data_IF_568585957378
#
_entry.id   IF_568585957378
#
_cell.length_a   1.000
_cell.length_b   1.000
_cell.length_c   1.000
_cell.angle_alpha   90.00
_cell.angle_beta   90.00
_cell.angle_gamma   90.00
#
_symmetry.space_group_name_H-M   'P 1'
#
loop_
_entity.id
_entity.type
_entity.pdbx_description
1 polymer ?
#
# COMPACT_ATOMS: atom_id res chain seq x y z
N UNK A 1 6.35 64.03 0.44
CA UNK A 1 6.57 62.41 -0.36
C UNK A 1 5.97 60.68 -0.29
N UNK A 2 5.72 60.80 1.07
CA UNK A 2 6.00 59.14 1.40
C UNK A 2 4.03 58.61 1.28
N UNK A 3 3.08 59.59 1.53
CA UNK A 3 1.70 59.57 1.22
C UNK A 3 1.17 59.30 0.01
N UNK A 4 1.96 59.32 -1.04
CA UNK A 4 1.57 59.09 -2.77
C UNK A 4 2.02 57.60 -3.20
N UNK A 5 3.13 57.27 -2.23
CA UNK A 5 4.05 55.96 -2.40
C UNK A 5 2.84 54.99 -1.81
N UNK A 6 2.36 55.16 -1.09
CA UNK A 6 1.42 53.54 -0.23
C UNK A 6 0.20 53.84 -1.18
N UNK A 7 -0.70 54.54 -1.66
CA UNK A 7 -1.68 54.73 -2.35
C UNK A 7 -1.41 54.31 -3.72
N UNK A 8 -0.32 54.09 -4.43
CA UNK A 8 0.18 53.32 -5.88
C UNK A 8 0.09 51.70 -5.33
N UNK A 9 0.36 51.75 -4.45
CA UNK A 9 1.12 50.09 -3.79
C UNK A 9 0.04 49.34 -3.56
N UNK A 10 -1.27 49.79 -2.75
CA UNK A 10 -2.65 49.35 -2.68
C UNK A 10 -3.42 48.98 -4.08
N UNK A 11 -3.24 49.99 -4.76
CA UNK A 11 -3.68 49.99 -6.00
C UNK A 11 -3.34 48.77 -6.86
N UNK A 12 -1.84 48.79 -7.28
CA UNK A 12 -1.62 47.27 -7.54
C UNK A 12 -1.44 45.92 -7.03
N UNK A 13 -2.19 46.00 -5.79
CA UNK A 13 -2.14 44.90 -5.12
C UNK A 13 -3.96 44.46 -5.51
N UNK A 14 -4.58 45.63 -5.53
CA UNK A 14 -6.07 45.01 -5.97
C UNK A 14 -6.21 44.69 -7.38
N UNK A 15 -5.33 44.93 -8.11
CA UNK A 15 -5.67 44.87 -9.74
C UNK A 15 -4.99 43.48 -9.93
N UNK A 16 -4.10 43.03 -8.91
CA UNK A 16 -3.41 41.81 -9.60
C UNK A 16 -4.46 40.64 -8.86
N UNK A 17 -5.10 41.27 -7.62
CA UNK A 17 -6.11 40.28 -6.77
C UNK A 17 -7.22 39.65 -7.98
N UNK A 18 -7.79 40.88 -8.55
CA UNK A 18 -8.90 40.83 -10.00
C UNK A 18 -8.44 40.09 -10.98
N UNK A 19 -7.35 39.91 -11.69
CA UNK A 19 -6.97 39.22 -12.16
C UNK A 19 -6.49 37.69 -12.18
N UNK A 20 -6.14 37.71 -11.02
CA UNK A 20 -5.79 36.11 -10.10
C UNK A 20 -7.20 35.56 -10.19
N UNK A 21 -8.30 35.94 -9.63
CA UNK A 21 -9.87 35.93 -9.66
C UNK A 21 -10.68 35.76 -10.96
N UNK A 22 -9.83 36.30 -12.06
CA UNK A 22 -10.62 36.09 -13.26
C UNK A 22 -10.43 35.25 -14.18
N UNK A 23 -8.55 35.03 -13.61
CA UNK A 23 -8.17 33.68 -14.33
C UNK A 23 -8.40 32.24 -13.70
N UNK A 24 -9.08 32.11 -12.69
CA UNK A 24 -9.77 31.04 -11.58
C UNK A 24 -10.63 31.20 -12.39
N UNK A 25 -12.05 32.09 -12.84
CA UNK A 25 -13.29 31.63 -13.19
C UNK A 25 -12.95 31.29 -14.80
N UNK A 26 -11.82 31.20 -15.49
CA UNK A 26 -12.29 30.86 -16.50
C UNK A 26 -11.34 29.45 -17.04
N UNK A 27 -10.65 29.14 -15.77
CA UNK A 27 -10.72 27.63 -15.81
C UNK A 27 -11.74 26.88 -15.60
N UNK A 28 -12.40 27.00 -14.69
CA UNK A 28 -13.48 26.81 -13.77
C UNK A 28 -14.79 26.82 -15.56
N UNK A 29 -14.99 27.69 -16.15
CA UNK A 29 -15.39 27.49 -17.01
C UNK A 29 -14.89 26.85 -18.34
N UNK A 30 -13.75 26.64 -18.60
CA UNK A 30 -13.38 25.67 -19.41
C UNK A 30 -13.30 24.17 -19.08
N UNK A 31 -13.80 23.74 -17.63
CA UNK A 31 -13.80 22.52 -17.13
C UNK A 31 -15.17 21.83 -17.15
N UNK A 32 -15.93 22.76 -17.12
CA UNK A 32 -17.36 22.57 -17.32
C UNK A 32 -17.98 22.58 -18.62
N UNK A 33 -17.45 22.90 -19.68
CA UNK A 33 -17.65 23.08 -21.48
C UNK A 33 -16.55 21.67 -21.46
N UNK A 34 -15.79 21.24 -20.95
CA UNK A 34 -15.26 19.62 -21.35
C UNK A 34 -15.77 18.49 -20.68
N UNK A 35 -16.58 18.90 -19.24
CA UNK A 35 -17.03 17.85 -18.91
C UNK A 35 -18.92 17.53 -19.68
N UNK A 36 -19.41 18.79 -20.16
CA UNK A 36 -20.59 18.85 -21.21
C UNK A 36 -20.02 18.07 -22.58
N UNK A 37 -19.07 18.07 -23.52
CA UNK A 37 -18.35 17.87 -24.36
C UNK A 37 -18.44 16.39 -24.10
N UNK A 38 -17.95 15.29 -23.22
CA UNK A 38 -17.57 13.99 -22.77
C UNK A 38 -19.44 13.55 -22.83
N UNK A 39 -19.85 14.14 -22.23
CA UNK A 39 -21.60 13.65 -22.24
C UNK A 39 -22.31 13.12 -23.50
N UNK A 40 -22.01 13.46 -24.81
CA UNK A 40 -22.42 13.49 -26.11
C UNK A 40 -22.26 12.39 -27.06
N UNK A 41 -21.48 11.38 -26.65
CA UNK A 41 -20.59 10.37 -27.17
C UNK A 41 -20.72 8.98 -26.25
N UNK A 42 -22.14 8.43 -26.42
CA UNK A 42 -22.06 7.20 -25.75
C UNK A 42 -23.48 6.23 -26.54
N UNK A 43 -22.68 5.43 -27.23
CA UNK A 43 -23.82 4.53 -28.00
C UNK A 43 -25.01 3.92 -27.05
N UNK A 44 -26.32 3.74 -27.65
CA UNK A 44 -27.01 2.72 -27.11
C UNK A 44 -27.24 1.43 -27.43
N UNK A 45 -27.55 0.88 -26.37
CA UNK A 45 -27.93 -0.91 -27.22
C UNK A 45 -29.42 -1.26 -27.73
N UNK A 46 -29.72 -1.69 -28.58
CA UNK A 46 -30.53 -2.16 -29.38
C UNK A 46 -31.70 -2.58 -28.64
N UNK A 47 -33.17 -2.39 -29.41
CA UNK A 47 -34.67 -2.61 -29.07
C UNK A 47 -34.35 -3.86 -29.60
N UNK A 48 -35.13 -5.25 -28.92
CA UNK A 48 -35.37 -6.16 -29.64
C UNK A 48 -37.21 -6.22 -29.23
N UNK A 49 -38.12 -5.90 -29.83
CA UNK A 49 -39.60 -6.48 -29.69
C UNK A 49 -40.11 -7.71 -30.54
N UNK A 50 -40.98 -8.98 -30.45
CA UNK A 50 -41.77 -8.79 -29.29
C UNK A 50 -42.59 -10.21 -29.30
N UNK A 51 -43.25 -10.40 -28.59
CA UNK A 51 -44.97 -11.08 -28.86
C UNK A 51 -45.44 -11.19 -27.78
N UNK A 52 -46.74 -11.25 -27.14
CA UNK A 52 -48.23 -10.95 -27.54
C UNK A 52 -48.12 -12.79 -26.73
N UNK A 53 -49.34 -13.03 -26.19
CA UNK A 53 -50.48 -12.89 -24.94
C UNK A 53 -51.05 -13.59 -24.22
N UNK A 54 -51.52 -13.14 -23.07
CA UNK A 54 -52.77 -13.24 -23.10
C UNK A 54 -53.55 -13.13 -21.66
N UNK A 55 -55.14 -12.60 -21.79
CA UNK A 55 -55.90 -12.32 -20.59
C UNK A 55 -56.45 -13.19 -19.80
N UNK A 56 -56.93 -12.88 -18.70
CA UNK A 56 -57.77 -13.78 -18.17
C UNK A 56 -57.34 -14.94 -16.80
N UNK A 57 -58.06 -15.23 -16.04
CA UNK A 57 -58.82 -14.61 -14.74
C UNK A 57 -58.94 -15.14 -13.51
N UNK A 58 -59.48 -14.30 -12.13
CA UNK A 58 -59.53 -14.53 -11.16
C UNK A 58 -60.86 -15.76 -10.92
N UNK A 59 -60.34 -16.79 -10.01
CA UNK A 59 -61.25 -17.69 -10.16
C UNK A 59 -60.41 -18.28 -8.39
N UNK A 60 -61.76 -17.63 -7.16
CA UNK A 60 -61.12 -18.32 -6.09
C UNK A 60 -61.92 -19.86 -6.08
N UNK A 61 -60.84 -20.40 -5.01
CA UNK A 61 -60.94 -21.98 -4.90
C UNK A 61 -60.73 -22.20 -3.52
N UNK A 62 -61.56 -22.34 -2.58
CA UNK A 62 -61.50 -23.00 -1.02
C UNK A 62 -60.77 -24.39 -1.62
N UNK A 63 -59.68 -24.49 -0.05
CA UNK A 63 -59.07 -25.96 0.00
C UNK A 63 -58.98 -25.99 1.38
N UNK A 64 -59.82 -27.36 1.56
CA UNK A 64 -60.10 -27.72 2.84
C UNK A 64 -58.54 -28.31 3.84
N UNK A 65 -58.68 -28.28 4.70
CA UNK A 65 -57.39 -28.15 5.23
C UNK A 65 -57.51 -30.01 5.81
N UNK A 66 -55.99 -30.75 5.50
CA UNK A 66 -56.38 -31.86 5.97
C UNK A 66 -54.67 -32.57 6.90
N UNK A 67 -54.51 -33.02 7.31
CA UNK A 67 -54.23 -33.17 9.18
C UNK A 67 -52.51 -33.55 9.08
N UNK A 68 -51.62 -32.94 9.47
CA UNK A 68 -50.10 -32.81 9.51
C UNK A 68 -49.68 -34.01 10.25
N UNK A 69 -48.83 -34.63 8.96
CA UNK A 69 -48.31 -36.35 9.55
C UNK A 69 -47.16 -35.80 10.20
N UNK A 70 -46.63 -36.08 11.16
CA UNK A 70 -45.71 -35.96 11.97
C UNK A 70 -44.71 -36.29 11.66
N UNK A 71 -43.31 -35.87 10.71
CA UNK A 71 -41.94 -36.22 10.51
C UNK A 71 -41.43 -36.52 11.85
N UNK A 72 -40.48 -37.87 11.80
CA UNK A 72 -39.89 -38.13 13.65
C UNK A 72 -38.51 -37.37 12.34
N UNK A 73 -37.74 -37.02 13.18
CA UNK A 73 -36.28 -36.66 13.06
C UNK A 73 -35.12 -37.77 13.11
N UNK A 74 -34.83 -37.41 11.72
CA UNK A 74 -33.72 -38.36 11.27
C UNK A 74 -32.00 -38.32 12.24
N UNK A 75 -31.51 -39.29 13.00
CA UNK A 75 -30.80 -38.60 13.55
C UNK A 75 -29.23 -38.17 12.71
N UNK A 76 -28.36 -37.29 12.73
CA UNK A 76 -27.24 -36.67 12.47
C UNK A 76 -26.41 -37.96 12.07
N UNK A 77 -26.18 -38.37 11.27
CA UNK A 77 -25.07 -39.29 11.33
C UNK A 77 -23.57 -38.43 11.71
N UNK A 78 -22.82 -38.52 12.94
CA UNK A 78 -21.47 -38.12 12.85
C UNK A 78 -20.16 -38.57 12.04
N UNK A 79 -20.21 -37.52 10.97
CA UNK A 79 -19.31 -38.03 9.98
C UNK A 79 -18.33 -37.86 11.06
N UNK A 80 -17.45 -39.13 11.45
CA UNK A 80 -15.91 -39.20 12.22
C UNK A 80 -14.80 -38.26 10.71
N UNK A 81 -14.28 -37.37 11.28
CA UNK A 81 -13.59 -36.73 10.69
C UNK A 81 -12.25 -37.63 10.42
N UNK A 82 -11.23 -38.39 9.55
CA UNK A 82 -10.53 -39.02 10.17
C UNK A 82 -9.57 -38.32 10.25
N UNK A 83 -8.31 -38.80 11.32
CA UNK A 83 -7.07 -37.94 11.81
C UNK A 83 -6.09 -38.00 10.97
N UNK A 84 -6.44 -36.70 11.05
CA UNK A 84 -5.06 -36.23 10.23
C UNK A 84 -3.52 -36.32 10.31
N UNK A 85 -3.23 -37.29 9.59
CA UNK A 85 -2.07 -37.86 9.88
C UNK A 85 -1.01 -36.45 9.87
N UNK A 86 -0.38 -36.46 10.66
CA UNK A 86 0.55 -35.55 11.25
C UNK A 86 2.08 -36.16 10.59
N UNK A 87 2.02 -36.16 9.03
CA UNK A 87 3.48 -36.65 8.68
C UNK A 87 4.15 -35.41 9.19
N UNK A 88 5.41 -35.78 9.97
CA UNK A 88 6.32 -35.01 10.58
C UNK A 88 6.74 -33.87 9.35
N UNK A 89 5.98 -32.67 10.19
CA UNK A 89 6.26 -31.73 9.11
C UNK A 89 7.43 -31.01 8.60
N UNK A 90 8.41 -31.66 7.70
CA UNK A 90 9.40 -30.71 7.34
C UNK A 90 8.54 -29.02 6.86
N UNK A 91 9.32 -28.49 7.64
CA UNK A 91 8.82 -27.05 7.48
C UNK A 91 9.22 -26.72 5.79
N UNK A 92 8.01 -25.65 5.60
CA UNK A 92 7.96 -25.75 3.98
C UNK A 92 9.34 -24.71 3.66
N UNK A 93 9.86 -25.12 2.27
CA UNK A 93 10.76 -24.21 1.78
C UNK A 93 10.84 -23.94 0.57
N UNK A 94 11.62 -22.53 0.42
CA UNK A 94 11.24 -21.92 -1.17
C UNK A 94 12.75 -22.10 -2.22
N UNK A 95 12.85 -21.38 -3.57
CA UNK A 95 14.27 -20.81 -3.55
C UNK A 95 14.26 -19.64 -3.72
N UNK A 96 15.04 -19.15 -2.99
CA UNK A 96 15.52 -17.69 -2.83
C UNK A 96 17.07 -17.48 -3.08
N UNK A 97 17.45 -16.06 -3.06
CA UNK A 97 18.48 -15.57 -2.75
C UNK A 97 18.86 -15.23 -1.54
N UNK A 98 19.54 -16.22 -0.84
CA UNK A 98 20.39 -15.76 0.98
C UNK A 98 21.61 -14.32 0.77
N UNK A 99 21.44 -13.27 1.35
CA UNK A 99 22.30 -12.14 1.35
C UNK A 99 23.30 -12.42 2.33
N UNK A 100 24.02 -11.76 2.44
CA UNK A 100 24.71 -11.60 3.30
C UNK A 100 25.08 -11.53 4.94
N UNK A 101 23.47 -10.25 4.99
CA UNK A 101 23.00 -9.72 6.54
C UNK A 101 22.03 -11.70 6.81
N UNK A 102 22.27 -12.65 5.96
CA UNK A 102 21.31 -13.78 6.33
C UNK A 102 19.67 -13.74 5.86
N UNK A 103 19.09 -12.85 5.43
CA UNK A 103 17.98 -12.16 4.79
C UNK A 103 17.62 -13.06 3.78
N UNK A 104 16.40 -13.31 3.03
CA UNK A 104 16.41 -14.00 2.01
C UNK A 104 15.85 -13.06 0.99
N UNK A 105 15.82 -12.58 -0.21
CA UNK A 105 14.71 -12.49 -1.46
C UNK A 105 14.59 -13.17 -2.40
N UNK A 106 12.97 -13.01 -2.36
CA UNK A 106 12.52 -13.82 -3.82
C UNK A 106 12.45 -13.39 -4.87
N UNK A 107 13.20 -12.10 -5.33
CA UNK A 107 13.88 -11.44 -6.43
C UNK A 107 15.11 -11.09 -5.92
N UNK A 108 15.56 -10.12 -7.32
CA UNK A 108 17.19 -10.44 -7.70
C UNK A 108 17.66 -8.94 -8.34
N UNK A 109 16.70 -7.78 -8.16
CA UNK A 109 16.55 -6.63 -8.50
C UNK A 109 18.25 -5.71 -8.62
N UNK A 110 18.60 -4.71 -9.57
CA UNK A 110 19.59 -3.76 -9.41
C UNK A 110 19.03 -2.64 -9.58
N UNK A 111 19.04 -2.01 -8.50
CA UNK A 111 17.66 -0.26 -8.67
C UNK A 111 18.62 0.53 -8.52
N UNK A 112 18.32 1.77 -9.48
CA UNK A 112 18.31 2.33 -9.58
C UNK A 112 17.66 3.60 -8.55
N UNK A 113 18.51 4.28 -7.24
CA UNK A 113 17.33 5.12 -6.40
C UNK A 113 18.01 6.44 -6.31
N UNK A 114 16.46 7.35 -6.80
CA UNK A 114 17.28 8.69 -6.72
C UNK A 114 16.66 9.22 -5.36
N UNK A 115 17.67 10.02 -4.67
CA UNK A 115 17.46 10.55 -3.38
C UNK A 115 16.52 11.51 -3.22
N UNK A 116 16.10 12.10 -4.16
CA UNK A 116 15.42 13.09 -4.61
C UNK A 116 14.82 13.65 -5.98
N UNK A 117 13.72 14.05 -6.10
CA UNK A 117 13.02 14.13 -7.21
C UNK A 117 13.79 14.95 -8.36
N UNK A 118 14.74 15.78 -8.28
CA UNK A 118 15.78 16.14 -9.51
C UNK A 118 16.64 15.02 -9.79
N UNK A 119 16.83 14.18 -9.23
CA UNK A 119 17.60 13.08 -9.48
C UNK A 119 17.00 11.97 -10.33
N UNK A 120 15.31 11.94 -10.60
CA UNK A 120 14.92 11.00 -10.98
C UNK A 120 14.93 10.98 -12.50
N UNK A 121 14.94 12.25 -13.01
CA UNK A 121 15.06 11.93 -14.72
C UNK A 121 16.60 11.46 -14.98
N UNK A 122 17.36 11.44 -14.38
CA UNK A 122 18.90 10.82 -14.46
C UNK A 122 18.76 8.92 -14.08
N UNK A 123 17.85 9.04 -13.17
CA UNK A 123 18.02 7.60 -12.51
C UNK A 123 17.08 6.40 -13.43
N UNK A 124 15.92 7.43 -14.27
CA UNK A 124 15.26 6.71 -15.82
C UNK A 124 15.93 6.57 -16.26
N UNK A 125 16.95 7.76 -16.70
CA UNK A 125 17.50 7.02 -18.06
C UNK A 125 18.89 6.32 -18.43
N UNK A 126 19.22 6.47 -16.92
CA UNK A 126 20.51 5.25 -16.75
C UNK A 126 18.88 3.57 -16.89
N UNK A 127 18.27 3.49 -16.43
CA UNK A 127 17.14 2.48 -16.38
C UNK A 127 17.15 1.96 -18.00
N UNK A 128 16.76 3.81 -18.45
CA UNK A 128 16.43 3.13 -20.11
C UNK A 128 17.88 2.55 -20.76
N UNK A 129 18.90 2.81 -20.55
CA UNK A 129 19.95 2.56 -21.13
C UNK A 129 20.36 1.17 -20.85
N UNK A 130 20.35 0.56 -19.61
CA UNK A 130 20.56 -0.45 -18.85
C UNK A 130 19.64 -1.23 -18.72
N UNK A 131 19.12 -1.95 -19.33
CA UNK A 131 17.73 -3.14 -19.49
C UNK A 131 17.85 -4.19 -18.39
N UNK A 132 17.31 -4.08 -17.58
CA UNK A 132 17.25 -5.38 -16.39
C UNK A 132 17.40 -4.66 -14.67
N UNK A 133 17.86 -3.03 -15.25
CA UNK A 133 17.89 -2.09 -13.73
C UNK A 133 16.28 -1.54 -13.59
N UNK A 134 16.25 -1.17 -12.46
CA UNK A 134 14.45 -1.08 -12.33
C UNK A 134 15.18 0.84 -11.38
N UNK A 135 14.43 1.64 -12.36
CA UNK A 135 14.66 3.49 -11.09
C UNK A 135 13.44 2.69 -10.39
N UNK A 136 13.52 3.57 -9.17
CA UNK A 136 12.60 4.23 -8.54
C UNK A 136 12.24 5.81 -7.92
N UNK A 137 11.81 6.07 -8.90
CA UNK A 137 11.30 7.99 -8.75
C UNK A 137 10.59 7.77 -7.76
N UNK A 138 10.61 9.17 -7.29
CA UNK A 138 9.65 10.01 -6.50
C UNK A 138 9.40 11.42 -6.32
N UNK A 139 8.87 11.94 -5.42
CA UNK A 139 8.75 13.29 -5.81
C UNK A 139 9.26 14.53 -4.32
N UNK A 140 9.94 13.74 -3.49
CA UNK A 140 10.03 13.88 -2.34
C UNK A 140 11.78 14.14 -2.27
N UNK A 141 12.12 14.35 -1.08
CA UNK A 141 14.06 14.74 -0.95
C UNK A 141 14.02 16.25 -0.76
N UNK A 142 13.45 17.11 -0.86
CA UNK A 142 13.88 18.39 -0.84
C UNK A 142 13.53 19.43 0.47
N UNK A 143 14.37 20.01 1.35
CA UNK A 143 13.59 20.90 2.24
C UNK A 143 13.15 20.51 3.38
N UNK A 144 12.82 19.15 3.13
CA UNK A 144 12.41 18.37 4.67
C UNK A 144 13.38 18.62 5.57
N UNK A 145 12.70 18.71 6.95
CA UNK A 145 13.47 18.78 7.83
C UNK A 145 13.04 18.06 9.23
N UNK A 146 13.68 18.12 10.40
CA UNK A 146 12.89 17.25 12.10
C UNK A 146 12.60 15.71 11.55
N UNK A 147 12.02 15.34 12.08
CA UNK A 147 11.26 14.20 11.49
C UNK A 147 11.39 13.98 10.39
N UNK A 148 10.21 15.03 9.40
CA UNK A 148 10.00 14.12 7.97
C UNK A 148 11.53 13.92 7.32
N UNK A 149 13.04 14.68 7.41
CA UNK A 149 13.91 14.49 6.96
C UNK A 149 14.47 13.11 7.03
N UNK A 150 13.98 12.99 8.33
CA UNK A 150 14.45 11.46 9.15
C UNK A 150 13.45 10.38 8.54
N UNK A 151 12.31 10.61 8.27
CA UNK A 151 11.55 9.65 7.95
C UNK A 151 11.82 8.90 6.18
N UNK A 152 12.27 10.47 5.80
CA UNK A 152 12.97 10.48 3.94
C UNK A 152 13.98 9.88 4.46
N UNK A 153 14.76 9.66 5.36
CA UNK A 153 16.64 8.70 4.77
C UNK A 153 15.59 7.11 5.39
N UNK A 154 15.46 7.40 6.09
CA UNK A 154 14.36 5.76 6.47
C UNK A 154 14.26 5.05 5.63
N UNK A 155 12.81 5.58 4.94
CA UNK A 155 12.24 5.12 3.77
C UNK A 155 13.49 4.66 2.61
N UNK A 156 14.08 5.98 2.02
CA UNK A 156 15.24 5.19 1.54
C UNK A 156 16.45 4.14 1.53
N UNK A 157 16.42 3.86 2.67
CA UNK A 157 17.47 2.73 3.28
C UNK A 157 16.91 1.74 3.31
N UNK A 158 15.31 1.85 3.99
CA UNK A 158 14.84 0.83 3.50
C UNK A 158 14.64 0.10 2.14
N UNK A 159 14.02 0.70 1.90
CA UNK A 159 13.85 0.24 -0.17
C UNK A 159 15.54 0.08 -0.42
N UNK A 160 16.35 0.55 -0.30
CA UNK A 160 17.51 0.15 -0.82
C UNK A 160 18.09 -1.43 0.45
N UNK A 161 17.56 -1.23 1.36
CA UNK A 161 18.26 -2.56 2.51
C UNK A 161 16.97 -3.86 2.29
N UNK A 162 15.99 -3.78 1.28
CA UNK A 162 15.42 -4.82 0.87
C UNK A 162 16.18 -5.75 0.29
N UNK A 163 15.33 -7.03 0.79
CA UNK A 163 16.62 -8.53 0.53
C UNK A 163 16.07 -9.02 -1.02
N UNK A 164 14.75 -8.44 -1.68
CA UNK A 164 14.67 -8.36 -2.88
C UNK A 164 15.72 -7.58 -3.78
N UNK A 165 16.58 -6.86 -3.36
CA UNK A 165 17.51 -5.62 -3.89
C UNK A 165 19.23 -6.24 -3.63
N UNK A 166 19.67 -6.66 -5.03
CA UNK A 166 20.99 -7.21 -4.93
C UNK A 166 21.64 -6.23 -4.56
N UNK A 167 21.62 -5.21 -5.68
CA UNK A 167 22.68 -3.96 -5.28
C UNK A 167 22.09 -2.89 -5.76
N UNK A 168 22.53 -1.90 -5.30
CA UNK A 168 22.20 -0.48 -5.09
C UNK A 168 23.01 0.80 -6.01
N UNK A 169 22.15 2.09 -6.79
CA UNK A 169 22.82 2.65 -6.96
C UNK A 169 22.29 4.07 -6.70
N UNK A 170 22.27 5.11 -5.94
CA UNK A 170 22.12 5.95 -4.99
C UNK A 170 22.34 7.40 -6.67
N UNK A 171 21.82 7.56 -6.63
CA UNK A 171 21.64 9.50 -7.74
C UNK A 171 21.21 10.29 -6.74
N UNK A 172 22.07 11.49 -6.24
CA UNK A 172 21.38 12.68 -5.57
C UNK A 172 22.26 13.94 -6.27
N UNK A 173 21.93 15.08 -6.13
CA UNK A 173 22.94 16.19 -6.51
C UNK A 173 23.41 16.27 -5.66
N UNK A 174 24.15 16.16 -4.20
CA UNK A 174 25.24 16.42 -3.97
C UNK A 174 25.97 14.99 -2.49
N UNK A 175 27.01 14.92 -2.63
CA UNK A 175 27.91 13.91 -2.21
C UNK A 175 27.41 13.59 -0.34
N UNK A 176 26.81 14.42 0.22
CA UNK A 176 26.98 14.43 1.56
C UNK A 176 25.41 13.89 1.85
N UNK A 177 24.48 14.30 1.61
CA UNK A 177 23.06 13.57 1.47
C UNK A 177 23.20 11.94 0.68
N UNK A 178 23.64 11.98 -0.48
CA UNK A 178 23.54 10.92 -1.37
C UNK A 178 24.80 9.81 -0.51
N UNK A 179 25.80 10.31 0.66
CA UNK A 179 26.53 9.50 0.95
C UNK A 179 25.97 9.01 2.43
N UNK A 180 24.33 9.64 2.62
CA UNK A 180 23.94 9.09 3.77
C UNK A 180 23.36 7.81 3.84
N UNK A 181 22.52 8.37 2.41
CA UNK A 181 21.82 6.52 1.86
C UNK A 181 22.68 5.42 1.64
N UNK A 182 23.80 5.71 0.83
CA UNK A 182 25.09 4.45 0.59
C UNK A 182 25.38 3.80 2.37
N UNK A 183 26.07 4.97 2.93
CA UNK A 183 26.28 4.23 3.98
C UNK A 183 25.14 3.61 5.17
N UNK A 184 24.23 4.34 5.27
CA UNK A 184 23.10 3.20 5.64
C UNK A 184 22.81 1.78 4.97
N UNK A 185 22.17 1.89 3.73
CA UNK A 185 22.31 0.48 2.74
C UNK A 185 23.70 -0.47 3.08
N UNK A 186 25.03 0.31 3.36
CA UNK A 186 26.35 -0.44 2.84
C UNK A 186 25.99 -1.24 3.87
N UNK A 187 25.29 -0.90 5.28
CA UNK A 187 25.47 -1.86 6.58
C UNK A 187 24.97 -3.23 6.53
N UNK A 188 23.76 -3.14 5.30
CA UNK A 188 23.37 -4.76 4.70
C UNK A 188 24.39 -5.81 4.19
N UNK A 189 25.76 -4.87 3.96
CA UNK A 189 26.59 -5.87 3.29
C UNK A 189 26.59 -6.14 1.60
N UNK A 190 25.45 -5.47 1.27
CA UNK A 190 25.17 -5.75 -0.43
C UNK A 190 26.25 -4.24 -1.11
N UNK A 191 26.83 -4.48 -2.75
CA UNK A 191 27.06 -3.16 -3.03
C UNK A 191 26.01 -2.48 -3.40
N UNK A 192 26.60 -1.12 -3.14
CA UNK A 192 25.60 -0.13 -2.85
C UNK A 192 26.83 1.07 -3.47
N UNK A 193 26.86 2.04 -4.53
CA UNK A 193 27.35 3.21 -5.20
C UNK A 193 26.73 4.65 -5.05
N UNK A 194 27.34 5.52 -4.55
CA UNK A 194 26.67 7.11 -4.89
C UNK A 194 26.98 7.83 -5.90
N UNK A 195 26.37 8.35 -6.54
CA UNK A 195 27.02 9.65 -7.60
C UNK A 195 25.97 10.79 -7.39
N UNK A 196 27.05 11.70 -7.72
CA UNK A 196 26.15 13.28 -7.36
C UNK A 196 26.17 13.61 -8.61
N UNK A 197 24.79 14.42 -9.10
CA UNK A 197 24.72 15.76 -10.38
C UNK A 197 25.60 16.71 -10.19
N UNK A 198 25.53 17.01 -8.63
CA UNK A 198 26.32 18.47 -8.64
C UNK A 198 27.94 18.64 -9.18
N UNK A 199 28.07 19.37 -10.21
CA UNK A 199 29.87 19.54 -10.78
C UNK A 199 30.07 19.12 -11.38
N UNK A 200 29.32 17.50 -11.87
CA UNK A 200 29.83 16.96 -13.10
C UNK A 200 28.54 16.89 -14.12
N UNK A 201 27.15 17.27 -13.63
CA UNK A 201 26.40 17.66 -14.62
C UNK A 201 25.55 16.00 -15.40
N UNK A 202 24.21 16.00 -15.62
CA UNK A 202 23.44 15.14 -16.05
C UNK A 202 24.12 14.06 -17.00
N UNK A 203 24.18 14.27 -18.49
CA UNK A 203 24.98 13.39 -19.22
C UNK A 203 26.10 12.88 -18.49
N UNK A 204 27.09 13.56 -17.91
CA UNK A 204 28.13 12.71 -17.17
C UNK A 204 27.81 11.78 -16.35
N UNK A 205 27.11 12.52 -15.57
CA UNK A 205 26.43 11.68 -14.41
C UNK A 205 25.75 9.88 -15.18
N UNK A 206 25.25 10.12 -15.97
CA UNK A 206 24.19 8.88 -16.14
C UNK A 206 25.34 8.28 -17.01
N UNK A 207 25.86 8.79 -17.60
CA UNK A 207 26.98 7.82 -18.36
C UNK A 207 28.19 6.76 -17.38
N UNK A 208 28.41 7.60 -16.14
CA UNK A 208 29.43 7.24 -15.41
C UNK A 208 28.33 6.13 -14.86
N UNK A 209 27.22 6.27 -14.22
CA UNK A 209 26.34 5.48 -13.12
C UNK A 209 25.80 4.09 -14.17
N UNK A 210 25.54 4.69 -15.71
CA UNK A 210 25.32 3.30 -16.76
C UNK A 210 26.69 2.16 -16.40
N UNK A 211 27.60 2.93 -16.37
CA UNK A 211 28.48 1.46 -16.37
C UNK A 211 28.56 0.83 -15.36
N UNK A 212 28.36 1.52 -14.05
CA UNK A 212 28.33 0.96 -12.73
C UNK A 212 27.31 0.08 -12.89
N UNK A 213 25.64 0.51 -13.20
CA UNK A 213 25.12 -0.38 -13.26
C UNK A 213 24.79 -1.84 -14.45
N UNK A 214 25.55 -1.62 -14.92
CA UNK A 214 25.84 -2.94 -16.00
C UNK A 214 27.02 -4.10 -15.24
N UNK A 215 28.04 -3.37 -14.10
CA UNK A 215 28.76 -4.01 -13.50
C UNK A 215 27.70 -4.46 -12.43
N UNK A 216 27.09 -4.16 -11.73
CA UNK A 216 25.78 -4.73 -11.00
C UNK A 216 25.03 -5.82 -11.42
N UNK A 217 24.48 -5.15 -12.34
CA UNK A 217 23.52 -6.03 -13.41
C UNK A 217 24.73 -7.33 -13.68
N UNK A 218 25.38 -7.76 -14.33
CA UNK A 218 25.95 -8.50 -14.46
C UNK A 218 26.79 -9.43 -13.28
N UNK A 219 26.74 -8.88 -12.68
CA UNK A 219 27.27 -9.79 -10.73
C UNK A 219 26.11 -10.10 -10.47
N UNK A 220 25.04 -9.36 -10.43
CA UNK A 220 23.91 -9.71 -9.83
C UNK A 220 22.69 -10.71 -10.76
N UNK A 221 23.27 -11.35 -12.09
CA UNK A 221 22.73 -12.14 -12.77
C UNK A 221 23.49 -13.74 -12.61
N UNK A 222 24.58 -13.69 -12.41
CA UNK A 222 25.63 -15.04 -11.67
C UNK A 222 24.87 -15.36 -9.98
N UNK A 223 24.44 -14.42 -9.63
CA UNK A 223 23.44 -15.11 -8.41
C UNK A 223 22.95 -16.08 -8.31
N UNK A 224 23.11 -17.20 -8.00
CA UNK A 224 22.16 -19.13 -7.62
C UNK A 224 21.07 -18.81 -6.53
N UNK A 225 20.07 -19.25 -7.03
CA UNK A 225 18.91 -19.08 -6.23
C UNK A 225 19.35 -20.54 -5.07
N UNK A 226 18.94 -20.36 -3.64
CA UNK A 226 19.54 -21.22 -2.67
C UNK A 226 18.18 -22.11 -2.33
N UNK A 227 17.74 -23.24 -1.80
CA UNK A 227 16.73 -23.42 -0.61
C UNK A 227 16.66 -22.78 0.59
N UNK A 228 15.74 -21.89 0.47
CA UNK A 228 15.64 -21.06 2.00
C UNK A 228 14.65 -21.94 2.71
N UNK A 229 14.48 -21.51 3.99
CA UNK A 229 12.85 -22.39 4.71
C UNK A 229 12.16 -21.12 4.42
N UNK A 230 10.82 -21.55 4.81
CA UNK A 230 9.57 -20.06 4.86
C UNK A 230 10.07 -19.22 5.96
N UNK A 231 10.37 -19.98 7.51
CA UNK A 231 10.51 -18.93 8.37
C UNK A 231 11.80 -18.00 7.59
N UNK A 232 12.14 -17.59 6.67
CA UNK A 232 13.18 -16.71 5.88
C UNK A 232 12.46 -15.72 5.70
N UNK A 233 11.19 -15.81 5.01
CA UNK A 233 9.99 -14.88 4.61
C UNK A 233 9.58 -13.88 5.30
N UNK A 234 9.54 -12.94 4.64
CA UNK A 234 8.82 -11.50 5.03
C UNK A 234 7.68 -10.93 4.67
N UNK A 235 6.50 -11.08 5.38
CA UNK A 235 5.10 -10.83 4.51
C UNK A 235 4.62 -9.99 4.91
N UNK A 236 4.10 -8.62 4.16
CA UNK A 236 3.15 -7.49 4.92
C UNK A 236 1.87 -7.81 3.75
N UNK A 237 0.93 -7.28 4.52
CA UNK A 237 -0.58 -7.72 3.91
C UNK A 237 -1.19 -6.68 3.88
N UNK A 238 -1.96 -5.58 2.98
CA UNK A 238 -2.95 -4.68 2.78
C UNK A 238 -4.10 -5.16 1.97
N UNK A 239 -4.98 -4.15 2.00
CA UNK A 239 -6.26 -4.21 1.04
C UNK A 239 -5.63 -3.11 -0.29
N UNK A 240 -6.30 -2.91 -1.34
CA UNK A 240 -6.31 -2.16 -2.54
C UNK A 240 -7.61 -1.45 -2.41
N UNK A 241 -8.59 -1.93 -2.90
CA UNK A 241 -10.12 -1.34 -3.00
C UNK A 241 -11.10 -2.31 -2.00
N UNK A 242 -11.44 -2.55 -1.26
CA UNK A 242 -12.47 -2.98 -0.31
C UNK A 242 -13.78 -2.78 -0.68
N UNK A 243 -14.30 -4.18 -0.84
CA UNK A 243 -16.12 -4.27 -1.26
C UNK A 243 -16.40 -5.37 -0.40
N UNK A 244 -17.99 -5.61 -0.04
CA UNK A 244 -18.51 -6.45 0.74
C UNK A 244 -18.02 -7.89 0.77
N UNK A 245 -17.43 -8.26 -0.44
CA UNK A 245 -16.93 -9.60 -0.67
C UNK A 245 -15.27 -9.78 -0.18
N UNK A 246 -14.77 -8.68 0.62
CA UNK A 246 -13.49 -8.29 1.06
C UNK A 246 -13.24 -9.38 2.51
N UNK A 247 -14.23 -8.82 3.44
CA UNK A 247 -14.52 -9.01 4.75
C UNK A 247 -15.34 -10.35 4.58
N UNK A 248 -15.85 -10.91 3.34
CA UNK A 248 -16.16 -12.48 3.63
C UNK A 248 -15.38 -13.34 3.42
N UNK A 249 -14.24 -12.82 2.27
CA UNK A 249 -13.66 -14.10 0.91
C UNK A 249 -11.81 -13.79 1.71
N UNK A 250 -11.62 -12.83 1.03
CA UNK A 250 -10.29 -11.89 0.85
C UNK A 250 -9.50 -12.17 2.06
N UNK A 251 -10.03 -11.41 2.63
CA UNK A 251 -9.02 -10.55 4.00
C UNK A 251 -9.34 -12.57 4.93
N UNK A 252 -10.39 -12.92 5.20
CA UNK A 252 -10.23 -14.44 5.83
C UNK A 252 -9.36 -15.29 5.43
N UNK A 253 -9.05 -14.90 3.48
CA UNK A 253 -8.26 -16.21 2.92
C UNK A 253 -6.82 -15.90 3.70
N UNK A 254 -6.70 -14.12 3.73
CA UNK A 254 -5.34 -13.96 4.06
C UNK A 254 -4.87 -14.50 5.46
N UNK A 255 -6.15 -14.57 6.74
CA UNK A 255 -5.89 -14.29 7.76
C UNK A 255 -5.28 -15.80 7.44
N UNK A 256 -6.00 -16.88 7.14
CA UNK A 256 -5.65 -18.10 7.28
C UNK A 256 -4.29 -18.37 6.53
N UNK A 257 -3.58 -17.67 5.95
CA UNK A 257 -2.40 -17.59 5.53
C UNK A 257 -1.40 -17.16 6.82
N UNK A 258 -1.54 -15.76 6.63
CA UNK A 258 -1.14 -15.65 8.84
C UNK A 258 -0.83 -16.73 9.41
N UNK A 259 -2.00 -17.34 9.68
CA UNK A 259 -1.78 -18.19 10.94
C UNK A 259 -1.10 -19.21 10.84
N UNK A 260 -1.06 -19.59 9.53
CA UNK A 260 0.07 -21.15 9.15
C UNK A 260 1.33 -20.43 8.84
N UNK A 261 1.50 -19.22 8.54
CA UNK A 261 2.99 -18.77 8.46
C UNK A 261 3.26 -18.42 9.72
N UNK A 262 2.54 -17.46 10.33
CA UNK A 262 3.26 -17.55 12.43
C UNK A 262 3.47 -18.73 12.04
N UNK A 263 3.05 -19.90 12.47
CA UNK A 263 3.31 -21.20 13.60
C UNK A 263 4.20 -21.44 12.37
N UNK A 264 4.87 -21.18 11.48
CA UNK A 264 5.91 -21.55 10.78
C UNK A 264 7.15 -20.73 10.79
N UNK A 265 7.17 -19.76 11.83
CA UNK A 265 8.40 -18.54 12.29
C UNK A 265 8.55 -17.75 11.00
N UNK A 266 7.74 -17.18 9.95
CA UNK A 266 7.66 -16.26 9.23
C UNK A 266 7.46 -14.55 9.84
N UNK A 267 8.16 -13.96 9.30
CA UNK A 267 8.04 -12.63 9.36
C UNK A 267 6.62 -12.07 8.86
N UNK A 268 5.54 -11.28 9.84
CA UNK A 268 4.08 -11.21 8.66
C UNK A 268 3.97 -9.87 9.96
N UNK A 269 3.67 -9.06 8.61
CA UNK A 269 3.41 -7.27 9.05
C UNK A 269 1.43 -7.15 8.29
N UNK A 270 1.24 -6.61 9.14
CA UNK A 270 -0.34 -5.60 9.02
C UNK A 270 -0.49 -4.24 9.34
N UNK A 271 -0.78 -3.57 8.40
CA UNK A 271 -0.87 -2.07 8.66
C UNK A 271 -2.07 -1.50 8.11
N UNK A 272 -2.07 -0.18 7.33
CA UNK A 272 -3.52 0.60 7.15
C UNK A 272 -4.14 1.24 8.49
N UNK A 273 -3.35 1.88 9.22
CA UNK A 273 -3.87 2.27 10.23
C UNK A 273 -5.14 2.78 10.55
N UNK A 274 -5.76 3.82 9.57
CA UNK A 274 -6.99 4.56 9.21
C UNK A 274 -7.84 3.58 9.12
N UNK A 275 -8.00 2.29 8.25
CA UNK A 275 -8.81 0.93 7.89
C UNK A 275 -9.45 0.14 9.03
N UNK A 276 -8.73 0.68 10.35
CA UNK A 276 -8.87 -0.44 11.14
C UNK A 276 -9.87 0.63 12.25
N UNK A 277 -10.16 2.22 11.90
CA UNK A 277 -10.98 2.83 12.83
C UNK A 277 -12.60 2.12 12.90
N UNK A 278 -12.88 2.20 14.14
CA UNK A 278 -14.52 1.12 14.43
C UNK A 278 -13.99 -0.23 15.03
N UNK A 279 -13.12 -0.51 14.58
CA UNK A 279 -12.12 -2.18 15.26
C UNK A 279 -10.96 -1.96 15.92
N UNK A 280 -10.80 -0.80 16.51
CA UNK A 280 -9.24 -0.41 17.02
C UNK A 280 -9.34 -1.21 18.38
N UNK A 281 -10.14 -1.33 19.83
CA UNK A 281 -9.88 -1.99 20.78
C UNK A 281 -10.03 -3.28 20.00
N UNK A 282 -10.88 -4.06 18.88
CA UNK A 282 -10.50 -5.60 19.02
C UNK A 282 -9.03 -5.80 18.48
N UNK A 283 -8.91 -5.26 17.29
CA UNK A 283 -6.92 -4.83 17.48
C UNK A 283 -6.52 -5.26 18.22
N UNK A 284 -6.19 -4.18 19.28
CA UNK A 284 -5.91 -4.05 20.60
C UNK A 284 -6.09 -5.32 21.04
N UNK A 285 -6.86 -6.02 21.32
CA UNK A 285 -7.25 -7.10 22.16
C UNK A 285 -6.49 -8.48 21.04
N UNK A 286 -5.64 -8.01 20.05
CA UNK A 286 -5.19 -9.04 19.18
C UNK A 286 -3.55 -8.86 19.74
N UNK A 287 -3.22 -8.18 19.98
CA UNK A 287 -1.90 -7.97 20.91
C UNK A 287 -1.14 -9.25 21.52
N UNK A 288 -0.18 -9.46 21.29
CA UNK A 288 0.87 -10.68 22.43
C UNK A 288 0.29 -10.45 23.75
N UNK A 289 0.47 -9.26 24.42
CA UNK A 289 0.29 -8.51 26.02
C UNK A 289 -0.28 -7.50 25.58
N UNK A 290 -1.09 -7.14 27.09
CA UNK A 290 -1.57 -5.28 27.21
C UNK A 290 -1.01 -4.37 26.71
N UNK A 291 0.29 -4.48 27.01
CA UNK A 291 1.55 -3.55 26.78
C UNK A 291 1.37 -3.26 24.95
N UNK A 292 1.02 -4.20 24.42
CA UNK A 292 1.52 -3.94 22.97
C UNK A 292 0.40 -4.00 22.20
N UNK A 293 -0.80 -3.96 23.33
CA UNK A 293 -2.13 -3.56 22.56
C UNK A 293 -2.75 -2.12 22.91
N UNK A 294 -1.86 -1.71 23.92
CA UNK A 294 -1.92 0.00 24.51
C UNK A 294 -0.99 0.27 23.48
N UNK A 295 0.44 -0.21 23.11
CA UNK A 295 1.62 0.29 22.07
C UNK A 295 0.42 0.91 20.83
N UNK A 296 0.05 -0.26 20.30
CA UNK A 296 -1.20 -0.14 18.91
C UNK A 296 -1.99 1.09 18.63
N UNK A 297 -2.40 1.18 20.29
CA UNK A 297 -3.63 2.00 20.61
C UNK A 297 -3.21 3.52 20.26
N UNK A 298 -1.63 3.62 20.65
CA UNK A 298 -1.07 5.22 20.89
C UNK A 298 -0.88 5.52 19.57
N UNK A 299 -0.23 4.30 18.86
CA UNK A 299 0.19 4.98 17.34
C UNK A 299 -1.41 5.18 16.61
N UNK A 300 -2.13 4.00 17.10
CA UNK A 300 -3.78 4.70 16.00
C UNK A 300 -3.94 6.16 16.37
N UNK A 301 -3.94 6.43 18.02
CA UNK A 301 -4.59 8.04 18.13
C UNK A 301 -3.45 8.77 18.02
N UNK A 302 -2.13 8.77 17.54
CA UNK A 302 -1.45 9.46 16.95
C UNK A 302 -1.46 9.87 15.82
N UNK A 303 -2.06 8.25 14.51
CA UNK A 303 -2.22 8.69 13.47
C UNK A 303 -3.61 9.90 13.44
N UNK A 304 -5.19 9.23 14.14
CA UNK A 304 -5.88 10.58 14.72
C UNK A 304 -5.77 11.47 14.66
N UNK A 305 -5.15 11.88 15.47
CA UNK A 305 -4.46 13.33 15.87
C UNK A 305 -3.69 13.94 15.28
N UNK A 306 -2.59 13.53 14.64
CA UNK A 306 -1.84 14.55 13.58
C UNK A 306 -2.47 14.59 11.84
N UNK A 307 -3.07 13.34 11.59
CA UNK A 307 -3.44 13.28 10.46
C UNK A 307 -5.35 13.57 9.55
N UNK A 308 -5.97 12.77 10.79
CA UNK A 308 -7.13 12.89 10.14
C UNK A 308 -7.43 13.85 11.01
N UNK A 309 -7.72 13.88 12.67
CA UNK A 309 -8.73 14.75 13.07
C UNK A 309 -8.84 16.80 12.69
N UNK A 310 -7.45 16.98 12.16
CA UNK A 310 -6.73 18.02 11.93
C UNK A 310 -7.74 18.34 9.96
N UNK A 311 -7.97 17.11 9.45
CA UNK A 311 -8.22 17.32 8.01
C UNK A 311 -9.52 16.90 7.46
N UNK A 312 -10.07 16.15 8.72
CA UNK A 312 -11.53 15.49 8.63
C UNK A 312 -12.42 16.77 8.13
N UNK A 313 -13.22 16.55 6.91
CA UNK A 313 -14.54 17.05 6.89
C UNK A 313 -15.96 17.24 8.01
N UNK A 314 -16.64 17.51 8.14
CA UNK A 314 -17.89 17.57 9.16
C UNK A 314 -17.81 15.62 9.10
N UNK A 315 -17.88 14.74 8.49
CA UNK A 315 -17.79 13.27 8.75
C UNK A 315 -16.38 12.59 7.93
N UNK A 316 -15.79 11.48 8.07
CA UNK A 316 -15.00 10.65 7.99
C UNK A 316 -15.26 10.31 5.84
N UNK A 317 -16.37 10.82 5.65
CA UNK A 317 -17.25 10.08 4.87
C UNK A 317 -17.03 10.15 3.39
N UNK A 318 -15.98 10.89 3.26
CA UNK A 318 -14.87 10.96 1.52
C UNK A 318 -13.77 10.41 1.61
N UNK A 319 -13.24 9.97 2.54
CA UNK A 319 -11.87 9.25 2.88
C UNK A 319 -12.26 7.93 3.52
N UNK A 320 -13.02 7.68 4.18
CA UNK A 320 -13.29 6.36 4.59
C UNK A 320 -14.71 5.99 5.59
N UNK A 321 -15.15 5.45 4.66
CA UNK A 321 -14.85 4.65 3.32
C UNK A 321 -15.64 5.48 2.36
N UNK A 322 -14.23 4.69 1.27
CA UNK A 322 -14.25 5.71 -0.38
C UNK A 322 -15.61 5.54 -0.87
N UNK A 323 -15.83 6.71 -2.19
CA UNK A 323 -16.70 6.08 -2.73
C UNK A 323 -16.76 4.54 -3.57
N UNK A 324 -15.86 4.32 -4.03
CA UNK A 324 -15.43 2.80 -4.38
C UNK A 324 -15.66 2.05 -3.89
N UNK A 325 -15.71 1.77 -2.15
CA UNK A 325 -16.09 1.73 -1.21
C UNK A 325 -17.45 1.28 -0.64
N UNK A 326 -18.32 2.05 -1.26
CA UNK A 326 -19.75 2.57 -1.14
C UNK A 326 -20.21 1.91 -2.14
N UNK A 327 -19.86 2.21 -3.51
CA UNK A 327 -20.50 1.47 -4.40
C UNK A 327 -20.53 -0.26 -4.72
N UNK A 328 -19.15 -0.93 -4.00
CA UNK A 328 -18.90 -2.16 -3.83
C UNK A 328 -19.26 -2.67 -2.96
N UNK A 329 -20.80 -1.99 -2.08
CA UNK A 329 -21.42 -2.67 -1.24
C UNK A 329 -20.88 -2.34 0.43
N UNK A 330 -19.99 -1.59 0.81
CA UNK A 330 -19.66 -1.51 2.02
C UNK A 330 -20.85 -0.14 2.50
N UNK A 331 -21.54 -0.25 3.85
CA UNK A 331 -22.38 0.41 4.64
C UNK A 331 -22.09 1.56 5.16
N UNK A 332 -20.94 1.05 6.28
CA UNK A 332 -20.15 1.33 7.24
C UNK A 332 -18.90 1.47 7.93
N UNK A 333 -18.03 1.91 8.41
CA UNK A 333 -16.99 2.24 8.42
C UNK A 333 -16.20 0.87 9.41
N UNK A 334 -17.15 0.35 10.65
CA UNK A 334 -17.18 -0.49 11.38
C UNK A 334 -17.08 -1.54 10.45
N UNK A 335 -18.03 -2.32 9.62
CA UNK A 335 -18.12 -3.08 8.59
C UNK A 335 -16.36 -3.57 7.57
N UNK A 336 -16.35 -2.62 7.26
CA UNK A 336 -14.79 -2.36 6.64
C UNK A 336 -14.10 -2.47 7.83
N UNK A 337 -13.88 -1.86 8.59
CA UNK A 337 -12.91 -2.13 9.80
C UNK A 337 -12.57 -3.67 10.20
N UNK A 338 -13.73 -3.88 10.80
CA UNK A 338 -13.71 -5.30 10.89
C UNK A 338 -13.68 -6.68 10.12
N UNK A 339 -13.89 -6.38 8.72
CA UNK A 339 -13.28 -7.23 7.18
C UNK A 339 -11.88 -7.08 7.16
N UNK A 340 -11.50 -5.92 7.46
CA UNK A 340 -9.86 -5.42 7.34
C UNK A 340 -9.18 -6.13 8.35
N UNK A 341 -9.46 -6.42 9.51
CA UNK A 341 -8.65 -6.43 10.38
C UNK A 341 -8.84 -8.39 10.26
N UNK A 342 -9.76 -9.01 9.92
CA UNK A 342 -9.46 -10.49 9.45
C UNK A 342 -8.34 -11.06 8.60
N UNK A 343 -7.46 -9.92 7.93
CA UNK A 343 -6.22 -10.42 7.35
C UNK A 343 -5.40 -10.79 8.45
N UNK A 344 -5.66 -10.29 10.68
CA UNK A 344 -4.56 -10.56 10.98
C UNK A 344 -4.57 -12.41 11.27
N UNK A 345 -5.85 -13.03 10.63
CA UNK A 345 -5.72 -14.32 10.97
C UNK A 345 -7.02 -14.55 12.39
N UNK A 346 -7.14 -16.14 13.21
CA UNK A 346 -7.95 -16.27 14.35
C UNK A 346 -6.98 -16.42 15.05
N UNK A 347 -5.66 -17.01 15.07
CA UNK A 347 -4.82 -17.52 15.94
C UNK A 347 -3.44 -16.38 16.17
N UNK A 348 -2.63 -15.96 15.52
CA UNK A 348 -2.17 -15.09 15.57
C UNK A 348 -1.94 -13.94 16.62
N UNK A 349 -1.16 -13.25 16.98
CA UNK A 349 -0.90 -12.23 17.83
C UNK A 349 0.08 -11.55 17.64
N UNK A 350 0.02 -10.39 17.06
CA UNK A 350 1.39 -8.96 16.74
C UNK A 350 2.27 -8.99 18.54
N UNK A 351 3.19 -9.07 18.18
CA UNK A 351 4.29 -8.77 19.38
C UNK A 351 5.08 -7.37 19.03
N UNK A 352 4.81 -6.68 18.52
CA UNK A 352 5.43 -4.97 18.19
C UNK A 352 4.43 -4.35 17.12
N UNK A 353 4.27 -3.00 17.48
CA UNK A 353 4.23 -2.25 16.40
C UNK A 353 4.83 -1.34 16.06
N UNK A 354 5.00 -0.61 14.89
CA UNK A 354 6.17 -0.37 13.99
C UNK A 354 5.45 0.87 13.72
N UNK A 355 6.93 2.55 14.23
CA UNK A 355 6.36 3.00 13.29
C UNK A 355 7.12 3.47 11.67
N UNK A 356 6.67 4.83 11.30
CA UNK A 356 6.72 4.93 9.50
C UNK A 356 8.18 4.44 9.17
N UNK A 357 8.31 3.48 8.40
CA UNK A 357 9.48 3.55 7.97
C UNK A 357 10.36 2.44 8.75
N UNK A 358 9.92 1.74 9.81
CA UNK A 358 10.76 1.39 10.91
C UNK A 358 11.21 -0.15 10.45
N UNK A 359 12.00 -0.58 10.82
CA UNK A 359 12.12 -2.24 10.41
C UNK A 359 12.05 -2.94 11.93
N UNK A 360 11.52 -4.47 11.42
CA UNK A 360 11.15 -4.85 12.67
C UNK A 360 11.92 -5.74 12.94
N UNK A 361 12.69 -5.24 14.73
CA UNK A 361 13.70 -5.46 15.38
C UNK A 361 13.26 -6.65 16.01
N UNK A 362 12.17 -7.46 16.43
CA UNK A 362 11.78 -8.25 16.77
C UNK A 362 10.93 -9.23 15.67
N UNK A 363 11.58 -10.51 15.52
CA UNK A 363 10.69 -11.68 14.72
C UNK A 363 10.24 -12.13 15.88
N UNK A 364 9.32 -13.43 15.00
CA UNK A 364 8.50 -14.63 15.41
C UNK A 364 9.18 -15.23 16.77
#
# INVERSE_FOLDING_TARGET
MARKAKKTTTKRKAAKQNKRTKATRRLSAKSDRRAKSNRRTGAKPAKRAASKTNRRTKATRRTTAKPTRRVRPRRRAQVKRAPVRRSGTKKPTFMGWRRKNGRVGIRNHVIILPLDDLSNAASESVANNIKGTLAIPHSYGRLQFGEDLELHFRTLIGTGSNSNVAAVIVIGIEPEWTGRVVRGIAKTGKPVTGFAIEKHGDIKTVANVSRKAKEYLQWASELERQKCQVKDLWVSVKCGESDTTSGLASNPTVGNFIDKFDAWGATTCFGETSEITGAELNCAARGKTKKIGQMFLNTWQAYMDEVIEPHKTDDLSDSQPTKGNIEGGLTTIEEKAFGNLEKIGKKTRYIDVLGPAEAPKKGP
#
